data_IF_467361015197
#
_entry.id   IF_467361015197
#
_cell.length_a   1.000
_cell.length_b   1.000
_cell.length_c   1.000
_cell.angle_alpha   90.00
_cell.angle_beta   90.00
_cell.angle_gamma   90.00
#
_symmetry.space_group_name_H-M   'P 1'
#
loop_
_entity.id
_entity.type
_entity.pdbx_description
1 polymer ?
#
# COMPACT_ATOMS: atom_id res chain seq x y z
N UNK A 1 -2.05 1.59 8.58
CA UNK A 1 -0.60 2.21 7.87
C UNK A 1 -0.34 0.52 7.94
N UNK A 2 1.04 0.36 7.78
CA UNK A 2 1.64 -0.37 6.81
C UNK A 2 1.94 -1.79 7.59
N UNK A 3 2.45 -1.29 8.99
CA UNK A 3 1.93 -2.79 9.93
C UNK A 3 1.10 -3.93 10.28
N UNK A 4 -0.43 -2.77 10.17
CA UNK A 4 -1.94 -3.73 9.90
C UNK A 4 -1.95 -4.19 8.53
N UNK A 5 -1.34 -3.42 7.46
CA UNK A 5 -1.02 -4.35 6.39
C UNK A 5 -0.10 -5.77 5.89
N UNK A 6 1.22 -5.04 6.27
CA UNK A 6 1.79 -6.32 6.68
C UNK A 6 1.38 -7.53 7.69
N UNK A 7 0.87 -7.34 8.69
CA UNK A 7 0.43 -8.48 9.77
C UNK A 7 -0.68 -9.55 8.68
N UNK A 8 -1.71 -8.30 7.74
CA UNK A 8 -2.73 -9.11 7.13
C UNK A 8 -2.21 -9.95 6.03
N UNK A 9 -0.98 -9.82 5.74
CA UNK A 9 -0.70 -10.93 4.72
C UNK A 9 -0.34 -12.34 5.11
N UNK A 10 -0.57 -12.91 6.32
CA UNK A 10 -0.56 -14.25 7.01
C UNK A 10 -1.96 -14.38 7.04
N UNK A 11 -2.02 -15.74 7.11
CA UNK A 11 -2.92 -16.58 7.79
C UNK A 11 -2.68 -16.37 9.44
N UNK A 12 -3.94 -17.13 9.77
CA UNK A 12 -4.23 -17.06 11.57
C UNK A 12 -3.14 -18.10 12.04
N UNK A 13 -2.71 -18.89 11.19
CA UNK A 13 -1.30 -19.73 11.50
C UNK A 13 -0.39 -19.30 11.13
N UNK A 14 0.05 -17.94 11.38
CA UNK A 14 1.09 -16.89 10.48
C UNK A 14 1.90 -17.63 9.56
N UNK A 15 1.39 -18.25 8.69
CA UNK A 15 1.48 -18.66 7.68
C UNK A 15 1.02 -17.27 6.53
N UNK A 16 2.07 -17.19 5.30
CA UNK A 16 2.36 -16.16 4.47
C UNK A 16 0.78 -16.79 3.44
N UNK A 17 0.29 -15.96 2.98
CA UNK A 17 -0.85 -15.85 2.05
C UNK A 17 -0.14 -16.46 0.50
N UNK A 18 -0.58 -17.71 -0.16
CA UNK A 18 -0.03 -18.42 -0.83
C UNK A 18 0.45 -17.62 -2.42
N UNK A 19 -0.80 -16.27 -2.69
CA UNK A 19 0.24 -15.84 -3.69
C UNK A 19 0.69 -14.42 -3.50
N UNK A 20 1.20 -14.44 -2.21
CA UNK A 20 2.59 -13.53 -1.75
C UNK A 20 4.15 -14.04 -1.56
N UNK A 21 4.91 -13.40 -1.50
CA UNK A 21 6.50 -13.92 -1.30
C UNK A 21 6.99 -12.43 -0.45
N UNK A 22 8.02 -12.34 0.05
CA UNK A 22 8.64 -11.79 0.50
C UNK A 22 10.47 -11.96 0.28
N UNK A 23 10.88 -11.28 -0.44
CA UNK A 23 12.33 -11.26 -0.66
C UNK A 23 13.03 -9.87 0.17
N UNK A 24 14.09 -9.89 1.04
CA UNK A 24 14.91 -9.73 1.56
C UNK A 24 16.33 -9.72 0.76
N UNK A 25 16.77 -8.08 1.19
CA UNK A 25 18.58 -7.63 1.23
C UNK A 25 18.96 -7.66 2.77
N UNK A 26 20.08 -8.57 3.14
CA UNK A 26 20.54 -8.87 3.79
C UNK A 26 22.35 -8.15 4.04
N UNK A 27 22.67 -7.23 5.16
CA UNK A 27 24.19 -6.88 4.80
C UNK A 27 24.64 -7.45 6.22
N UNK A 28 25.64 -8.38 6.57
CA UNK A 28 26.00 -8.35 8.11
C UNK A 28 24.76 -8.55 9.50
N UNK A 29 23.78 -9.45 8.67
CA UNK A 29 22.87 -9.52 9.64
C UNK A 29 21.70 -8.67 9.49
N UNK A 30 21.64 -7.30 9.11
CA UNK A 30 20.87 -6.05 8.97
C UNK A 30 19.72 -6.52 7.66
N UNK A 31 18.73 -6.66 7.48
CA UNK A 31 17.67 -6.36 6.67
C UNK A 31 17.55 -5.23 6.23
N UNK A 32 18.71 -4.74 4.89
CA UNK A 32 18.85 -3.50 4.50
C UNK A 32 18.22 -3.16 3.09
N UNK A 33 16.83 -4.77 2.52
CA UNK A 33 16.31 -3.98 1.41
C UNK A 33 15.14 -5.20 1.95
N UNK A 34 13.86 -4.37 1.15
CA UNK A 34 13.17 -5.45 1.37
C UNK A 34 11.69 -5.16 -0.03
N UNK A 35 11.29 -6.30 -0.92
CA UNK A 35 10.29 -6.31 -1.64
C UNK A 35 9.35 -7.17 -1.33
N UNK A 36 7.74 -6.86 -1.40
CA UNK A 36 6.97 -7.59 -1.19
C UNK A 36 6.32 -7.94 -2.35
N UNK A 37 6.11 -9.28 -3.11
CA UNK A 37 5.03 -9.60 -4.48
C UNK A 37 4.35 -10.02 -4.28
N UNK A 38 2.72 -9.86 -4.85
CA UNK A 38 1.66 -10.37 -5.16
C UNK A 38 1.71 -11.20 -6.49
N UNK A 39 1.56 -12.51 -6.98
CA UNK A 39 1.55 -13.42 -7.74
C UNK A 39 0.31 -14.16 -7.65
N UNK A 40 -0.72 -13.61 -8.60
CA UNK A 40 -2.21 -14.32 -8.95
C UNK A 40 -2.42 -14.56 -10.58
N UNK A 41 -3.50 -15.25 -10.89
CA UNK A 41 -4.07 -15.30 -11.92
C UNK A 41 -4.42 -13.71 -12.46
N UNK A 42 -4.57 -13.07 -11.64
CA UNK A 42 -5.04 -11.62 -12.33
C UNK A 42 -3.97 -10.15 -11.96
N UNK A 43 -3.18 -10.53 -10.97
CA UNK A 43 -2.17 -9.32 -10.98
C UNK A 43 -1.03 -10.09 -10.71
N UNK A 44 0.29 -9.54 -11.21
CA UNK A 44 1.50 -9.74 -10.83
C UNK A 44 2.09 -8.58 -10.41
N UNK A 45 1.73 -8.05 -9.70
CA UNK A 45 2.27 -6.62 -8.04
C UNK A 45 3.64 -6.98 -7.66
N UNK A 46 4.47 -5.89 -7.64
CA UNK A 46 5.43 -5.52 -6.91
C UNK A 46 4.65 -4.55 -5.91
N UNK A 47 4.26 -5.28 -4.92
CA UNK A 47 3.62 -4.36 -3.21
C UNK A 47 3.84 -3.66 -2.47
N UNK A 48 5.48 -4.19 -2.76
CA UNK A 48 6.47 -3.07 -1.19
C UNK A 48 7.84 -3.39 -2.26
N UNK A 49 8.29 -1.92 -2.20
CA UNK A 49 9.50 -2.40 -1.76
C UNK A 49 10.52 -1.07 -1.43
N UNK A 50 11.40 -1.38 -0.27
CA UNK A 50 11.97 -0.66 0.41
C UNK A 50 13.42 -0.74 0.65
N UNK A 51 14.52 -0.02 0.40
CA UNK A 51 16.02 0.29 0.72
C UNK A 51 16.33 1.03 2.44
N UNK A 52 16.97 0.49 3.04
CA UNK A 52 17.10 1.46 4.46
C UNK A 52 17.76 2.55 3.64
N UNK A 53 17.58 3.83 4.54
CA UNK A 53 18.36 4.94 4.00
C UNK A 53 19.44 5.40 3.28
N UNK A 54 20.73 4.19 4.50
CA UNK A 54 21.88 4.48 4.51
C UNK A 54 22.53 3.52 3.17
N UNK A 55 22.11 2.64 2.97
CA UNK A 55 21.88 1.80 1.13
C UNK A 55 21.44 2.22 0.35
N UNK A 56 20.32 3.09 0.19
CA UNK A 56 19.96 3.30 -0.97
C UNK A 56 21.00 4.19 -1.92
N UNK A 57 20.83 4.37 -3.12
CA UNK A 57 21.51 4.57 -4.49
C UNK A 57 22.80 3.79 -4.43
N UNK A 58 22.84 2.30 -4.02
CA UNK A 58 23.67 1.37 -4.28
C UNK A 58 23.54 0.41 -4.91
N UNK A 59 22.46 0.71 -6.10
CA UNK A 59 22.08 -0.89 -6.96
C UNK A 59 21.01 -1.77 -6.12
N UNK A 60 20.60 -1.72 -4.55
CA UNK A 60 19.99 -2.84 -3.88
C UNK A 60 18.29 -2.53 -4.35
N UNK A 61 17.56 -1.68 -5.03
CA UNK A 61 16.53 -1.13 -5.37
C UNK A 61 16.11 -1.63 -6.68
N UNK A 62 17.54 -1.91 -7.45
CA UNK A 62 17.35 -2.48 -8.74
C UNK A 62 17.13 -3.70 -8.84
N UNK A 63 18.60 -4.54 -8.18
CA UNK A 63 18.60 -6.15 -7.85
C UNK A 63 17.25 -6.55 -7.22
N UNK A 64 16.09 -5.80 -6.14
CA UNK A 64 14.92 -6.09 -5.63
C UNK A 64 13.94 -6.24 -6.77
N UNK A 65 13.77 -5.38 -7.77
CA UNK A 65 12.77 -5.66 -8.91
C UNK A 65 13.38 -6.29 -9.97
N UNK A 66 14.89 -7.15 -10.33
CA UNK A 66 14.91 -7.74 -11.15
C UNK A 66 14.73 -9.23 -10.66
N UNK A 67 15.16 -9.14 -9.42
CA UNK A 67 14.36 -10.29 -8.48
C UNK A 67 12.79 -10.43 -8.13
N UNK A 68 11.94 -9.32 -8.68
CA UNK A 68 10.58 -9.48 -8.31
C UNK A 68 10.51 -9.72 -9.83
N UNK A 69 11.09 -9.22 -10.68
CA UNK A 69 10.23 -9.82 -12.15
C UNK A 69 10.51 -10.81 -12.58
N UNK A 70 11.64 -11.86 -12.47
CA UNK A 70 11.80 -13.05 -12.24
C UNK A 70 11.04 -13.92 -11.56
N UNK A 71 10.60 -13.79 -9.93
CA UNK A 71 9.67 -14.22 -9.24
C UNK A 71 8.37 -14.80 -9.93
N UNK A 72 7.66 -12.94 -10.43
CA UNK A 72 6.44 -12.49 -10.82
C UNK A 72 6.12 -13.53 -12.60
N UNK A 73 7.81 -13.70 -13.23
CA UNK A 73 7.93 -14.16 -14.69
C UNK A 73 7.06 -12.90 -15.19
N UNK A 74 7.54 -11.64 -15.04
CA UNK A 74 7.01 -10.63 -15.99
C UNK A 74 8.03 -9.55 -16.24
N UNK A 75 8.65 -9.00 -16.99
CA UNK A 75 9.20 -7.75 -17.27
C UNK A 75 8.75 -6.29 -17.13
N UNK A 76 7.33 -6.39 -17.02
CA UNK A 76 6.67 -5.22 -16.83
C UNK A 76 5.56 -5.54 -15.62
N UNK A 77 6.04 -5.75 -14.11
CA UNK A 77 5.11 -6.56 -13.07
C UNK A 77 4.14 -4.73 -12.93
N UNK A 78 3.09 -5.04 -12.26
CA UNK A 78 2.11 -3.64 -12.14
C UNK A 78 2.94 -3.57 -10.52
N UNK A 79 2.91 -1.83 -10.15
CA UNK A 79 3.55 -1.21 -8.94
C UNK A 79 2.22 -0.38 -8.76
N UNK A 80 1.94 0.11 -7.63
CA UNK A 80 1.23 1.11 -7.28
C UNK A 80 1.73 2.02 -6.32
N UNK A 81 2.71 3.68 -6.72
CA UNK A 81 2.87 4.43 -5.31
C UNK A 81 2.07 5.40 -5.40
N UNK A 82 1.95 6.05 -4.11
CA UNK A 82 1.47 7.57 -3.70
C UNK A 82 2.15 8.39 -4.86
N UNK A 83 1.30 9.14 -4.96
CA UNK A 83 2.03 10.59 -5.73
C UNK A 83 3.53 11.25 -5.51
N UNK A 84 3.30 11.51 -3.94
CA UNK A 84 4.44 12.16 -3.41
C UNK A 84 6.03 11.66 -3.86
N UNK A 85 5.63 9.65 -4.07
CA UNK A 85 6.67 8.88 -3.92
C UNK A 85 7.72 9.12 -5.13
N UNK A 86 6.41 9.51 -6.09
CA UNK A 86 6.99 10.24 -7.83
C UNK A 86 8.56 9.75 -7.54
N UNK A 87 9.14 11.26 -7.25
CA UNK A 87 10.39 11.77 -7.37
C UNK A 87 11.55 10.31 -6.93
N UNK A 88 11.18 9.63 -5.61
CA UNK A 88 12.11 8.73 -5.31
C UNK A 88 12.20 7.71 -6.61
N UNK A 89 10.80 7.35 -7.21
CA UNK A 89 10.69 6.49 -7.87
C UNK A 89 11.13 6.45 -9.21
N UNK A 90 11.10 7.39 -9.60
CA UNK A 90 11.38 7.83 -11.18
C UNK A 90 12.62 7.48 -12.24
N UNK A 91 13.52 7.46 -11.34
CA UNK A 91 14.63 6.88 -12.01
C UNK A 91 14.94 5.48 -11.90
N UNK A 92 14.32 4.77 -11.54
CA UNK A 92 14.00 3.28 -11.44
C UNK A 92 12.23 2.95 -12.67
N UNK A 93 11.96 3.60 -12.27
CA UNK A 93 10.57 3.12 -13.21
C UNK A 93 11.20 3.83 -14.47
N UNK A 94 11.62 4.98 -14.97
CA UNK A 94 12.31 5.01 -16.45
C UNK A 94 13.50 4.15 -17.12
N UNK A 95 13.94 3.24 -15.82
CA UNK A 95 15.02 2.54 -16.27
C UNK A 95 14.89 1.16 -16.68
N UNK A 96 13.29 0.84 -16.02
CA UNK A 96 12.61 -0.40 -16.74
C UNK A 96 11.81 0.16 -17.39
N UNK A 97 11.18 1.67 -18.52
CA UNK A 97 10.65 1.68 -18.94
C UNK A 97 8.95 1.33 -18.60
N UNK A 98 8.66 1.69 -16.96
CA UNK A 98 7.34 1.37 -16.20
C UNK A 98 6.21 2.28 -17.23
N UNK A 99 5.24 2.12 -17.40
CA UNK A 99 4.07 2.82 -18.56
C UNK A 99 3.29 3.22 -17.28
N UNK A 100 2.96 4.51 -17.20
CA UNK A 100 1.63 5.15 -16.29
C UNK A 100 0.41 4.58 -16.79
N UNK A 101 -0.10 3.94 -16.23
CA UNK A 101 -1.34 3.29 -16.58
C UNK A 101 -2.56 4.32 -16.05
N UNK A 102 -2.55 4.64 -15.33
CA UNK A 102 -3.66 4.65 -14.43
C UNK A 102 -3.37 5.94 -13.42
N UNK A 103 -4.41 7.16 -13.18
CA UNK A 103 -4.21 7.97 -11.48
C UNK A 103 -5.54 7.72 -11.00
N UNK A 104 -5.36 7.15 -10.15
CA UNK A 104 -6.55 6.85 -8.60
C UNK A 104 -6.44 7.77 -7.51
N UNK A 105 -7.47 8.54 -7.64
CA UNK A 105 -7.78 9.30 -6.39
C UNK A 105 -8.48 8.99 -5.34
N UNK A 106 -8.10 8.83 -3.87
CA UNK A 106 -8.76 8.43 -2.79
C UNK A 106 -8.92 6.67 -2.86
N UNK A 107 -8.01 5.83 -3.22
CA UNK A 107 -7.89 4.43 -3.50
C UNK A 107 -7.98 4.03 -2.43
N UNK A 108 -6.61 4.31 -1.44
CA UNK A 108 -6.37 3.64 -0.11
C UNK A 108 -6.70 4.67 0.79
N UNK A 109 -6.78 6.17 0.97
CA UNK A 109 -7.26 6.93 1.15
C UNK A 109 -7.42 7.93 0.74
N UNK A 110 -8.74 9.23 1.85
CA UNK A 110 -9.23 9.87 0.97
C UNK A 110 -8.72 11.52 0.43
N UNK A 111 -7.03 11.18 1.30
CA UNK A 111 -6.01 12.43 0.50
C UNK A 111 -4.96 11.37 -0.22
N UNK A 112 -5.02 10.33 -0.86
CA UNK A 112 -4.15 9.93 -1.18
C UNK A 112 -4.40 9.92 -3.00
N UNK A 113 -3.47 10.10 -3.84
CA UNK A 113 -3.73 9.92 -5.03
C UNK A 113 -2.30 9.00 -5.42
N UNK A 114 -3.13 7.88 -5.63
CA UNK A 114 -2.02 6.51 -6.44
C UNK A 114 -1.87 6.82 -7.82
N UNK A 115 -0.72 6.70 -8.36
CA UNK A 115 0.03 6.30 -9.50
C UNK A 115 0.50 5.12 -9.39
N UNK A 116 -0.47 4.49 -11.25
CA UNK A 116 -0.56 2.66 -11.25
C UNK A 116 0.09 2.53 -12.60
N UNK A 117 1.20 1.64 -12.67
CA UNK A 117 2.26 1.40 -13.61
C UNK A 117 1.94 -0.05 -14.09
N UNK A 118 1.86 -0.03 -15.52
CA UNK A 118 1.64 -1.58 -15.66
C UNK A 118 0.67 -2.32 -15.14
N UNK A 119 -0.42 -1.36 -15.35
CA UNK A 119 -2.04 -2.35 -15.26
C UNK A 119 -2.67 -1.19 -14.37
N UNK A 120 -3.51 -2.00 -14.25
CA UNK A 120 -5.31 -0.93 -13.67
C UNK A 120 -5.44 -1.67 -12.32
N UNK A 121 -5.93 -0.68 -11.48
CA UNK A 121 -6.43 -1.24 -10.05
C UNK A 121 -7.97 -1.42 -10.30
N UNK A 122 -8.48 -2.97 -9.75
CA UNK A 122 -9.75 -2.59 -9.78
C UNK A 122 -11.03 -1.53 -9.23
N UNK A 123 -11.68 -1.73 -10.13
CA UNK A 123 -13.00 -0.32 -9.41
C UNK A 123 -13.01 -0.91 -7.81
N UNK A 124 -13.50 -0.13 -7.53
CA UNK A 124 -13.38 0.21 -5.52
C UNK A 124 -14.70 1.07 -5.49
N UNK A 125 -15.65 0.70 -4.70
CA UNK A 125 -16.31 1.69 -3.93
C UNK A 125 -15.46 2.64 -3.71
N UNK A 126 -15.43 4.29 -3.78
CA UNK A 126 -14.67 5.22 -3.31
C UNK A 126 -15.23 5.33 -2.09
N UNK A 127 -13.75 5.49 -1.46
CA UNK A 127 -13.86 6.04 0.39
C UNK A 127 -14.60 7.32 0.32
N UNK A 128 -14.77 7.90 -0.41
CA UNK A 128 -15.58 9.55 -0.85
C UNK A 128 -16.96 9.33 -0.51
N UNK A 129 -17.87 7.99 -0.87
CA UNK A 129 -18.90 7.56 -0.67
C UNK A 129 -19.17 7.64 0.66
N UNK A 130 -18.12 7.02 1.52
CA UNK A 130 -18.24 6.99 3.35
C UNK A 130 -18.03 7.98 4.28
N UNK A 131 -17.36 9.26 3.31
CA UNK A 131 -17.33 10.88 3.73
C UNK A 131 -18.55 11.40 3.48
N UNK A 132 -19.10 11.55 3.12
CA UNK A 132 -20.77 12.02 3.00
C UNK A 132 -21.45 12.07 4.03
N UNK A 133 -21.46 10.80 4.98
CA UNK A 133 -21.96 10.71 6.13
C UNK A 133 -21.29 11.29 7.32
N UNK A 134 -19.80 12.08 7.11
CA UNK A 134 -19.12 12.72 8.05
C UNK A 134 -19.27 14.06 8.27
N UNK A 135 -19.49 14.50 8.92
CA UNK A 135 -19.20 15.74 9.36
C UNK A 135 -17.95 16.37 9.54
N UNK A 136 -17.23 16.53 8.46
CA UNK A 136 -16.10 17.02 8.80
C UNK A 136 -15.26 18.54 9.70
N UNK A 137 -16.27 19.52 9.68
CA UNK A 137 -16.27 20.13 10.16
C UNK A 137 -15.83 20.11 11.58
N UNK A 138 -16.80 18.79 12.44
CA UNK A 138 -16.47 18.28 13.54
C UNK A 138 -15.37 17.57 13.69
N UNK A 139 -15.27 17.03 12.75
CA UNK A 139 -13.97 15.90 12.74
C UNK A 139 -12.55 16.55 12.69
N UNK A 140 -12.40 17.84 11.84
CA UNK A 140 -11.29 19.11 12.18
C UNK A 140 -10.92 19.74 13.53
N UNK A 141 -12.27 20.25 14.11
CA UNK A 141 -12.39 20.70 15.60
C UNK A 141 -11.92 19.79 16.82
N UNK A 142 -12.33 18.58 16.15
CA UNK A 142 -11.86 17.18 17.41
C UNK A 142 -10.47 16.94 17.11
N UNK A 143 -9.66 17.08 15.82
CA UNK A 143 -8.46 17.15 15.73
C UNK A 143 -7.76 18.21 16.07
N UNK A 144 -8.39 19.64 16.41
CA UNK A 144 -7.68 20.27 16.38
C UNK A 144 -7.36 20.06 18.44
N UNK A 145 -8.11 19.63 19.02
CA UNK A 145 -8.49 19.19 20.46
C UNK A 145 -7.66 18.56 20.50
N UNK A 146 -7.35 17.41 19.69
CA UNK A 146 -6.78 15.86 20.25
C UNK A 146 -5.04 16.39 20.24
N UNK A 147 -4.43 17.55 19.41
CA UNK A 147 -3.21 17.76 19.72
C UNK A 147 -2.52 17.06 18.56
N UNK A 148 -2.92 16.00 17.68
CA UNK A 148 -2.16 15.99 16.80
C UNK A 148 -1.61 16.62 15.55
N UNK A 149 -0.85 16.10 14.98
CA UNK A 149 -0.06 16.85 13.75
C UNK A 149 -0.38 16.66 12.50
N UNK A 150 -1.11 15.79 12.10
CA UNK A 150 -1.38 15.68 10.85
C UNK A 150 -2.94 14.87 10.38
N UNK A 151 -3.75 15.99 9.96
CA UNK A 151 -5.44 15.77 10.04
C UNK A 151 -5.22 14.74 8.96
N UNK A 152 -4.71 14.75 7.77
CA UNK A 152 -5.20 13.34 6.74
C UNK A 152 -5.13 12.06 7.19
N UNK A 153 -3.87 12.06 8.56
CA UNK A 153 -3.77 10.52 9.18
C UNK A 153 -5.01 10.21 10.21
N UNK A 154 -5.25 11.47 10.75
CA UNK A 154 -6.36 11.31 11.93
C UNK A 154 -7.35 11.11 11.14
N UNK A 155 -8.03 11.52 10.12
CA UNK A 155 -9.17 11.40 9.39
C UNK A 155 -9.46 10.10 9.01
N UNK A 156 -7.68 9.53 8.40
CA UNK A 156 -8.20 7.92 7.80
C UNK A 156 -8.12 6.74 9.19
N UNK A 157 -7.68 7.39 9.86
CA UNK A 157 -7.68 6.66 11.62
C UNK A 157 -9.04 6.73 11.54
N UNK A 158 -10.25 7.64 12.35
CA UNK A 158 -11.52 7.66 11.82
C UNK A 158 -11.83 7.02 10.80
N UNK A 159 -12.03 7.03 10.04
CA UNK A 159 -12.80 5.88 8.93
C UNK A 159 -12.46 4.72 8.99
N UNK A 160 -11.06 4.53 9.36
CA UNK A 160 -10.71 2.82 9.75
C UNK A 160 -11.63 2.43 11.10
N UNK A 161 -11.25 2.96 12.30
CA UNK A 161 -12.52 2.98 13.58
C UNK A 161 -13.59 2.82 12.99
N UNK A 162 -14.33 3.70 11.93
CA UNK A 162 -15.76 3.64 11.81
C UNK A 162 -16.01 2.64 10.68
N UNK A 163 -15.27 2.03 10.17
CA UNK A 163 -15.43 0.72 9.22
C UNK A 163 -15.02 -0.49 9.88
N UNK A 164 -14.37 -0.86 11.07
CA UNK A 164 -14.32 -2.13 11.45
C UNK A 164 -15.55 -2.05 12.51
N UNK A 165 -16.22 -0.87 13.00
CA UNK A 165 -17.67 -0.88 13.96
C UNK A 165 -18.09 -0.98 13.38
N UNK A 166 -18.73 -0.99 11.82
CA UNK A 166 -19.60 -1.02 10.80
C UNK A 166 -19.66 -3.09 10.73
N UNK A 167 -18.48 -3.17 10.37
CA UNK A 167 -18.23 -4.80 9.84
C UNK A 167 -18.46 -5.38 11.22
N UNK A 168 -18.27 -5.16 12.59
CA UNK A 168 -18.42 -5.70 13.94
C UNK A 168 -20.02 -5.91 13.97
N UNK A 169 -20.64 -4.76 13.75
CA UNK A 169 -22.03 -4.77 13.84
C UNK A 169 -23.25 -5.82 12.95
N UNK A 170 -22.22 -5.98 11.65
CA UNK A 170 -22.99 -6.74 11.01
C UNK A 170 -22.57 -8.27 11.19
N UNK A 171 -21.27 -8.47 11.68
CA UNK A 171 -21.42 -9.75 12.40
C UNK A 171 -22.34 -10.21 13.64
N UNK A 172 -22.66 -9.28 14.75
CA UNK A 172 -23.16 -9.61 15.43
C UNK A 172 -24.42 -9.79 14.93
N UNK A 173 -24.59 -9.19 14.04
CA UNK A 173 -26.33 -9.61 13.71
C UNK A 173 -26.31 -10.82 12.94
N UNK A 174 -25.76 -11.48 12.73
CA UNK A 174 -25.76 -12.71 11.98
C UNK A 174 -25.61 -14.25 12.94
N UNK A 175 -25.56 -13.65 14.51
CA UNK A 175 -25.53 -14.50 15.46
C UNK A 175 -26.69 -14.39 16.22
N UNK A 176 -27.88 -13.76 15.68
CA UNK A 176 -29.22 -14.11 16.42
C UNK A 176 -30.42 -15.11 15.73
#
# INVERSE_FOLDING_TARGET
>A
GFRGWYQGLYTDEFELKFNREIIICEDQFRIVGVAIIKNDLQEKKICTLRVAREYQHQGIGHNLVEICMQQLQTDKPMITLHKSKLNQFERLLSYYDFELEQTQKHYYSIFSTELVFNGLLPEKESVFNKIELMDMEKLYRIFVLSGKKNFEDYVDACIRCWYNREQMKRFNMLEV
#
